data_IF_111206065799
#
_entry.id   IF_111206065799
#
_cell.length_a   1.000
_cell.length_b   1.000
_cell.length_c   1.000
_cell.angle_alpha   90.00
_cell.angle_beta   90.00
_cell.angle_gamma   90.00
#
_symmetry.space_group_name_H-M   'P 1'
#
loop_
_entity.id
_entity.type
_entity.pdbx_description
1 polymer ?
#
# COMPACT_ATOMS: atom_id res chain seq x y z
N UNK A 1 -1.79 -20.16 4.69
CA UNK A 1 -2.77 -19.72 5.32
C UNK A 1 -2.91 -18.29 5.48
N UNK A 2 -4.16 -18.19 4.56
CA UNK A 2 -4.83 -16.34 4.49
C UNK A 2 -4.74 -16.12 5.87
N UNK A 3 -4.16 -15.09 6.66
CA UNK A 3 -4.19 -14.76 8.10
C UNK A 3 -5.01 -13.64 7.69
N UNK A 4 -6.55 -13.62 8.85
CA UNK A 4 -7.05 -12.21 8.92
C UNK A 4 -6.44 -11.28 10.28
N UNK A 5 -5.86 -10.43 9.86
CA UNK A 5 -5.31 -9.53 10.88
C UNK A 5 -6.06 -8.55 11.33
N UNK A 6 -6.67 -7.79 12.24
CA UNK A 6 -7.18 -7.05 13.18
C UNK A 6 -6.69 -5.74 12.90
N UNK A 7 -6.85 -4.96 12.12
CA UNK A 7 -5.33 -3.47 12.46
C UNK A 7 -6.27 -2.26 12.36
N UNK A 8 -5.87 -1.07 12.97
CA UNK A 8 -6.54 0.51 13.14
C UNK A 8 -5.83 1.05 11.82
N UNK A 9 -7.14 1.63 11.00
CA UNK A 9 -6.89 2.64 10.22
C UNK A 9 -5.61 3.19 9.97
N UNK A 10 -5.32 3.75 11.86
CA UNK A 10 -4.28 4.65 12.07
C UNK A 10 -2.93 4.07 11.93
N UNK A 11 -2.97 2.75 12.62
CA UNK A 11 -1.67 2.51 12.49
C UNK A 11 -1.50 1.86 10.87
N UNK A 12 -1.88 1.61 10.01
CA UNK A 12 -2.18 1.19 8.65
C UNK A 12 -1.55 2.21 7.83
N UNK A 13 -2.43 3.54 8.17
CA UNK A 13 -1.70 4.97 7.14
C UNK A 13 -0.41 5.70 7.91
N UNK A 14 -0.35 4.64 9.17
CA UNK A 14 1.21 5.48 9.62
C UNK A 14 2.53 4.72 9.03
N UNK A 15 2.07 3.37 8.05
CA UNK A 15 3.20 2.33 7.81
C UNK A 15 3.04 2.86 6.54
N UNK A 16 2.08 3.33 5.61
CA UNK A 16 1.84 3.94 4.31
C UNK A 16 3.30 4.43 3.88
N UNK A 17 4.10 4.46 2.56
CA UNK A 17 5.39 4.70 2.29
C UNK A 17 6.51 4.56 3.15
N UNK A 18 6.39 3.67 4.50
CA UNK A 18 7.47 3.10 5.18
C UNK A 18 7.77 1.65 4.89
N UNK A 19 6.45 1.17 4.84
CA UNK A 19 6.38 -0.04 5.09
C UNK A 19 5.35 -1.26 4.22
N UNK A 20 4.95 -0.30 3.84
CA UNK A 20 3.44 -0.37 2.32
C UNK A 20 3.69 0.61 2.20
N UNK A 21 3.81 -0.33 0.73
CA UNK A 21 3.60 0.46 -0.76
C UNK A 21 3.34 -0.56 -1.44
N UNK A 22 3.16 0.65 -2.90
CA UNK A 22 2.61 -0.48 -4.31
C UNK A 22 3.71 -0.97 -5.38
N UNK A 23 3.24 -1.97 -5.82
CA UNK A 23 3.86 -3.02 -6.60
C UNK A 23 3.79 -2.13 -8.53
N UNK A 24 4.42 -2.18 -9.24
CA UNK A 24 4.23 -1.42 -10.57
C UNK A 24 2.83 -2.10 -11.71
N UNK A 25 2.53 -2.97 -11.11
CA UNK A 25 0.98 -3.98 -11.54
C UNK A 25 0.03 -2.78 -11.40
N UNK A 26 0.11 -1.89 -10.23
CA UNK A 26 -0.93 -1.62 -9.54
C UNK A 26 -1.31 -0.22 -10.50
N UNK A 27 -2.42 0.26 -10.80
CA UNK A 27 -3.13 1.25 -11.64
C UNK A 27 -3.08 2.65 -11.16
N UNK A 28 -3.20 3.68 -11.55
CA UNK A 28 -2.93 4.85 -11.28
C UNK A 28 -4.70 5.47 -10.39
N UNK A 29 -4.42 5.56 -9.14
CA UNK A 29 -5.25 6.78 -8.48
C UNK A 29 -6.43 7.36 -9.77
N UNK A 30 -7.97 6.53 -9.16
CA UNK A 30 -8.68 7.38 -10.38
C UNK A 30 -10.10 7.43 -9.59
N UNK A 31 -10.02 7.60 -8.09
CA UNK A 31 -11.18 7.77 -7.40
C UNK A 31 -11.79 9.20 -7.47
N UNK A 32 -12.86 9.58 -7.39
CA UNK A 32 -13.06 11.25 -7.18
C UNK A 32 -13.60 11.08 -5.82
N UNK A 33 -13.59 12.44 -5.41
CA UNK A 33 -14.20 12.76 -4.44
C UNK A 33 -15.35 12.17 -3.98
N UNK A 34 -16.65 12.19 -4.85
CA UNK A 34 -17.56 11.24 -4.38
C UNK A 34 -17.54 9.56 -3.98
N UNK A 35 -16.41 9.08 -4.46
CA UNK A 35 -16.05 8.27 -3.89
C UNK A 35 -15.67 8.19 -2.57
N UNK A 36 -14.83 8.96 -2.21
CA UNK A 36 -13.79 9.22 -0.58
C UNK A 36 -14.54 9.72 0.01
N UNK A 37 -16.10 10.57 -0.37
CA UNK A 37 -17.24 10.44 0.75
C UNK A 37 -17.42 9.14 0.86
N UNK A 38 -18.11 8.82 0.29
CA UNK A 38 -18.96 7.49 0.72
C UNK A 38 -18.14 6.37 1.24
N UNK A 39 -16.80 6.22 1.31
CA UNK A 39 -15.89 5.73 1.66
C UNK A 39 -16.06 5.65 3.24
N UNK A 40 -16.09 7.44 3.69
CA UNK A 40 -15.86 7.48 4.58
C UNK A 40 -17.04 7.75 5.64
N UNK A 41 -18.90 7.93 5.16
CA UNK A 41 -19.70 7.66 5.05
C UNK A 41 -20.07 6.75 5.90
N UNK A 42 -19.27 5.70 5.09
CA UNK A 42 -19.71 3.86 5.24
C UNK A 42 -18.67 4.07 6.60
N UNK A 43 -17.82 4.56 6.48
CA UNK A 43 -16.81 4.57 7.99
C UNK A 43 -17.83 5.17 9.64
N UNK A 44 -18.09 5.65 9.11
CA UNK A 44 -18.86 7.04 10.27
C UNK A 44 -20.07 5.99 10.81
N UNK A 45 -20.72 5.33 9.44
CA UNK A 45 -22.01 4.20 10.00
C UNK A 45 -21.52 2.94 10.52
N UNK A 46 -20.32 2.86 10.38
CA UNK A 46 -19.60 1.65 11.01
C UNK A 46 -20.43 0.58 9.82
N UNK A 47 -20.23 0.93 8.99
CA UNK A 47 -20.16 0.00 8.02
C UNK A 47 -19.18 -1.00 7.12
N UNK A 48 -19.04 -2.38 7.12
CA UNK A 48 -17.77 -3.21 6.71
C UNK A 48 -17.07 -2.49 5.43
N UNK A 49 -15.89 -1.96 5.64
CA UNK A 49 -15.31 -1.15 3.91
C UNK A 49 -14.79 -2.83 3.36
N UNK A 50 -15.21 -3.83 3.92
CA UNK A 50 -14.10 -4.89 2.68
C UNK A 50 -12.89 -5.29 3.62
N UNK A 51 -12.17 -5.70 3.01
CA UNK A 51 -10.37 -6.64 3.64
C UNK A 51 -9.54 -5.50 2.85
N UNK A 52 -8.24 -5.23 2.91
CA UNK A 52 -7.05 -5.21 2.50
C UNK A 52 -6.47 -6.37 2.25
N UNK A 53 -5.86 -6.99 0.95
CA UNK A 53 -4.82 -7.62 0.65
C UNK A 53 -3.35 -7.48 0.76
N UNK A 54 -2.93 -7.75 1.08
CA UNK A 54 -1.48 -7.79 1.34
C UNK A 54 -0.33 -8.85 0.75
N UNK A 55 0.64 -8.50 0.04
CA UNK A 55 1.59 -9.54 -0.04
C UNK A 55 2.96 -8.98 0.71
N UNK A 56 3.53 -9.80 1.75
CA UNK A 56 3.94 -9.54 2.61
C UNK A 56 5.30 -10.46 2.10
N UNK A 57 6.80 -9.69 2.14
CA UNK A 57 7.74 -9.89 1.44
C UNK A 57 8.87 -9.34 2.65
N UNK A 58 10.03 -10.24 3.10
CA UNK A 58 11.50 -10.05 3.32
C UNK A 58 12.41 -9.74 2.49
N UNK A 59 13.24 -8.96 2.89
CA UNK A 59 14.20 -8.77 1.85
C UNK A 59 15.05 -9.88 1.06
N UNK A 60 15.41 -11.06 1.95
CA UNK A 60 14.93 -12.65 1.42
C UNK A 60 14.11 -12.88 0.50
N UNK A 61 13.29 -12.70 0.39
CA UNK A 61 11.92 -13.03 -0.38
C UNK A 61 12.32 -12.14 -1.83
N UNK A 62 12.71 -11.02 -2.07
CA UNK A 62 12.61 -9.94 -2.57
C UNK A 62 14.29 -10.20 -3.42
N UNK A 63 15.17 -10.96 -2.88
CA UNK A 63 16.44 -11.27 -3.57
C UNK A 63 16.39 -12.28 -4.34
N UNK A 64 15.54 -13.74 -3.73
CA UNK A 64 15.00 -15.08 -3.97
C UNK A 64 14.36 -14.76 -5.52
N UNK A 65 13.07 -13.98 -6.04
CA UNK A 65 12.03 -13.67 -6.72
C UNK A 65 13.38 -12.90 -7.81
N UNK A 66 14.01 -11.95 -7.56
CA UNK A 66 14.83 -11.27 -8.89
C UNK A 66 15.94 -12.15 -8.83
N UNK A 67 16.58 -13.09 -8.33
CA UNK A 67 17.67 -14.02 -8.86
C UNK A 67 17.14 -15.40 -9.46
N UNK A 68 16.26 -16.21 -8.53
CA UNK A 68 15.30 -17.45 -9.38
C UNK A 68 14.69 -17.17 -10.57
N UNK A 69 13.54 -16.63 -9.72
CA UNK A 69 11.97 -15.96 -10.81
C UNK A 69 12.77 -14.85 -11.69
N UNK A 70 13.82 -14.04 -12.04
CA UNK A 70 14.06 -13.30 -12.85
C UNK A 70 12.76 -12.27 -13.02
N UNK A 71 12.24 -11.90 -11.85
CA UNK A 71 10.68 -11.15 -12.15
C UNK A 71 11.28 -9.80 -11.32
N UNK A 72 11.00 -8.65 -11.99
CA UNK A 72 11.56 -7.00 -11.35
C UNK A 72 10.49 -6.75 -10.66
N UNK A 73 9.93 -6.82 -9.53
CA UNK A 73 8.99 -5.98 -8.99
C UNK A 73 9.41 -4.53 -8.36
N UNK A 74 9.27 -3.48 -9.18
CA UNK A 74 9.45 -2.19 -8.86
C UNK A 74 8.49 -1.84 -7.74
N UNK A 75 8.65 -0.68 -6.84
CA UNK A 75 7.73 -0.80 -5.79
C UNK A 75 7.69 0.80 -5.62
N UNK A 76 6.29 1.45 -5.82
CA UNK A 76 6.32 2.91 -5.63
C UNK A 76 5.40 3.57 -4.01
N UNK A 77 6.22 4.48 -3.74
CA UNK A 77 5.24 5.22 -2.72
C UNK A 77 3.59 5.54 -3.50
N UNK A 78 2.51 5.73 -2.44
CA UNK A 78 1.44 5.75 -2.19
C UNK A 78 1.91 7.72 -2.63
N UNK A 79 0.99 8.48 -3.76
CA UNK A 79 1.05 10.02 -3.72
C UNK A 79 2.64 10.71 -3.84
N UNK A 80 3.05 10.30 -4.59
CA UNK A 80 4.42 10.88 -5.08
C UNK A 80 4.86 11.59 -6.17
N UNK A 81 4.73 13.03 -5.79
CA UNK A 81 4.69 13.38 -7.54
C UNK A 81 6.33 13.61 -7.66
N UNK A 82 7.00 13.38 -6.96
CA UNK A 82 8.44 13.31 -7.30
C UNK A 82 9.27 12.39 -7.49
N UNK A 83 8.86 11.17 -8.80
CA UNK A 83 9.60 10.27 -9.55
C UNK A 83 11.57 10.43 -9.09
N UNK A 84 12.16 9.70 -8.73
CA UNK A 84 12.95 9.83 -8.30
C UNK A 84 13.51 9.52 -7.12
N UNK A 85 13.13 8.84 -6.18
CA UNK A 85 13.39 8.40 -4.80
C UNK A 85 13.57 7.31 -5.29
N UNK A 86 15.15 6.91 -6.27
CA UNK A 86 15.66 5.68 -6.56
C UNK A 86 15.44 4.43 -5.58
N UNK A 87 15.23 3.19 -6.79
CA UNK A 87 14.64 2.10 -5.77
C UNK A 87 15.96 0.97 -4.80
N UNK A 88 16.85 2.02 -4.63
CA UNK A 88 17.67 1.64 -3.94
C UNK A 88 17.54 2.46 -2.74
N UNK A 89 17.39 2.83 -2.01
CA UNK A 89 17.03 3.69 -0.74
C UNK A 89 16.08 3.30 -0.22
N UNK A 90 14.86 2.47 -0.73
CA UNK A 90 14.05 1.95 -0.23
C UNK A 90 14.47 0.54 0.07
N UNK A 91 14.63 -0.23 -0.63
CA UNK A 91 15.28 -1.46 -0.79
C UNK A 91 16.45 -1.65 0.50
N UNK A 92 17.37 -0.52 0.90
CA UNK A 92 18.39 -0.63 1.72
C UNK A 92 18.18 -0.85 3.34
N UNK A 93 16.75 0.09 3.32
CA UNK A 93 16.91 0.50 5.02
C UNK A 93 15.83 -0.16 5.36
N UNK A 94 15.14 -1.30 5.05
CA UNK A 94 14.30 -2.39 5.71
C UNK A 94 14.34 -3.73 5.67
N UNK A 95 13.91 -4.50 6.73
CA UNK A 95 13.70 -6.27 7.07
C UNK A 95 12.85 -6.81 6.19
N UNK A 96 11.26 -5.86 6.49
CA UNK A 96 10.01 -6.48 5.83
C UNK A 96 9.34 -5.11 5.13
N UNK A 97 8.89 -5.87 3.94
CA UNK A 97 7.87 -4.95 3.11
C UNK A 97 6.56 -5.69 2.92
N UNK A 98 5.40 -4.83 2.73
CA UNK A 98 3.74 -4.97 2.57
C UNK A 98 3.33 -4.51 1.03
N UNK A 99 3.42 -5.39 -0.27
CA UNK A 99 2.68 -4.90 -1.33
C UNK A 99 1.33 -4.81 -1.31
N UNK A 100 0.54 -3.57 -1.52
CA UNK A 100 -0.72 -3.65 -1.55
C UNK A 100 -1.50 -4.28 -2.79
N UNK A 101 -1.96 -5.58 -2.97
CA UNK A 101 -2.63 -6.31 -3.99
C UNK A 101 -4.12 -5.99 -4.18
N UNK A 102 -5.00 -5.91 -3.05
CA UNK A 102 -6.51 -5.37 -3.42
C UNK A 102 -6.48 -4.33 -2.27
N UNK A 103 -7.39 -2.91 -2.83
CA UNK A 103 -7.91 -2.05 -1.41
C UNK A 103 -7.22 -0.50 -2.07
N UNK A 104 -6.31 -0.75 -2.30
CA UNK A 104 -5.56 0.65 -3.40
C UNK A 104 -5.96 1.25 -3.58
N UNK A 105 -6.97 1.52 -3.80
CA UNK A 105 -7.95 3.17 -4.11
C UNK A 105 -8.64 3.63 -2.91
N UNK A 106 -9.04 2.69 -2.01
CA UNK A 106 -9.61 2.59 -0.45
C UNK A 106 -8.31 2.98 0.37
N UNK A 107 -7.21 2.48 0.40
CA UNK A 107 -6.18 3.00 1.33
C UNK A 107 -5.54 4.25 0.90
N UNK A 108 -5.26 4.63 -0.56
CA UNK A 108 -4.96 5.87 -1.12
C UNK A 108 -6.32 6.74 -0.16
N UNK A 109 -7.40 6.85 -0.66
CA UNK A 109 -8.14 7.66 -0.17
C UNK A 109 -8.49 7.63 1.49
N UNK A 110 -8.29 6.96 2.17
CA UNK A 110 -7.55 6.93 3.65
C UNK A 110 -6.33 8.00 3.47
N UNK A 111 -5.26 7.26 3.36
CA UNK A 111 -4.31 7.89 3.41
C UNK A 111 -4.10 9.61 3.38
N UNK A 112 -4.51 10.20 1.78
CA UNK A 112 -4.63 11.42 1.45
C UNK A 112 -5.84 12.31 2.28
N UNK A 113 -6.71 11.49 2.80
CA UNK A 113 -7.78 12.22 3.91
C UNK A 113 -7.43 12.71 4.97
N UNK A 114 -6.47 11.20 5.84
CA UNK A 114 -6.12 11.58 7.21
C UNK A 114 -4.93 12.31 6.99
N UNK A 115 -3.69 12.30 6.12
CA UNK A 115 -2.52 12.70 5.91
C UNK A 115 -2.78 14.48 5.68
N UNK A 116 -3.19 14.74 4.68
CA UNK A 116 -3.40 16.06 4.49
C UNK A 116 -2.87 16.07 3.42
N UNK A 117 -1.99 15.54 2.33
CA UNK A 117 -0.94 15.46 1.53
C UNK A 117 -0.38 17.13 1.83
#
# INVERSE_FOLDING_TARGET
>A
MREYQRETISKIVSLINKNILLPDIQRSFVWKEDQIYKLFDSLMRGYPISTFLFWSLTKEDLEKIQKEIKINIRMYKFVDSNDKDSDEELNRARDDYKLVLDGQQRLTSLFIALKGC
#
